data_IF_307835059889
#
_entry.id   IF_307835059889
#
_cell.length_a   1.000
_cell.length_b   1.000
_cell.length_c   1.000
_cell.angle_alpha   90.00
_cell.angle_beta   90.00
_cell.angle_gamma   90.00
#
_symmetry.space_group_name_H-M   'P 1'
#
loop_
_entity.id
_entity.type
_entity.pdbx_description
1 polymer ?
#
# COMPACT_ATOMS: atom_id res chain seq x y z
N UNK A 1 58.87 -31.56 24.87
CA UNK A 1 58.95 -31.21 23.42
C UNK A 1 56.98 -31.52 23.10
N UNK A 2 56.24 -30.70 23.44
CA UNK A 2 54.67 -30.99 23.44
C UNK A 2 54.69 -30.18 21.93
N UNK A 3 53.77 -30.75 21.30
CA UNK A 3 53.04 -30.28 20.04
C UNK A 3 51.87 -29.71 20.46
N UNK A 4 51.90 -28.43 19.35
CA UNK A 4 50.85 -27.12 19.75
C UNK A 4 49.86 -28.09 18.25
N UNK A 5 48.87 -27.85 18.91
CA UNK A 5 47.25 -28.50 18.44
C UNK A 5 47.28 -27.57 17.67
N UNK A 6 47.84 -26.55 16.55
CA UNK A 6 47.06 -25.77 15.60
C UNK A 6 45.55 -26.25 15.43
N UNK A 7 44.74 -25.84 16.04
CA UNK A 7 43.54 -26.34 15.39
C UNK A 7 42.48 -24.75 14.46
N UNK A 8 41.76 -25.16 13.25
CA UNK A 8 41.46 -24.27 12.05
C UNK A 8 40.28 -23.39 13.15
N UNK A 9 40.60 -22.25 12.81
CA UNK A 9 39.35 -21.19 13.29
C UNK A 9 38.22 -21.58 13.55
N UNK A 10 37.15 -21.61 14.75
CA UNK A 10 36.02 -21.68 14.52
C UNK A 10 35.25 -20.51 13.91
N UNK A 11 34.69 -20.45 12.69
CA UNK A 11 33.56 -19.14 12.47
C UNK A 11 32.73 -19.24 13.20
N UNK A 12 32.96 -18.39 13.98
CA UNK A 12 31.78 -17.72 15.07
C UNK A 12 30.60 -16.46 14.22
N UNK A 13 30.08 -17.14 13.60
CA UNK A 13 29.05 -16.41 13.09
C UNK A 13 28.36 -15.53 14.80
N UNK A 14 28.53 -14.16 14.47
CA UNK A 14 27.92 -13.18 15.07
C UNK A 14 26.24 -13.52 15.07
N UNK A 15 25.82 -13.63 16.35
CA UNK A 15 24.47 -13.99 16.95
C UNK A 15 23.83 -12.48 16.80
N UNK A 16 23.78 -11.72 15.40
CA UNK A 16 23.20 -10.79 15.01
C UNK A 16 21.59 -11.14 15.17
N UNK A 17 20.93 -10.54 16.15
CA UNK A 17 19.72 -10.66 16.29
C UNK A 17 18.99 -10.63 15.01
N UNK A 18 18.57 -11.84 14.18
CA UNK A 18 17.54 -11.48 12.72
C UNK A 18 16.29 -10.66 13.08
N UNK A 19 16.66 -9.47 13.32
CA UNK A 19 15.30 -8.75 13.64
C UNK A 19 14.59 -8.75 12.00
N UNK A 20 13.64 -9.42 11.82
CA UNK A 20 12.62 -9.88 10.64
C UNK A 20 12.24 -8.46 10.20
N UNK A 21 12.23 -8.53 8.55
CA UNK A 21 12.01 -7.15 8.03
C UNK A 21 10.82 -6.13 8.51
N UNK A 22 10.85 -4.93 8.73
CA UNK A 22 9.76 -4.37 9.12
C UNK A 22 8.97 -3.68 8.10
N UNK A 23 7.78 -4.55 7.62
CA UNK A 23 6.96 -4.43 6.63
C UNK A 23 5.99 -3.12 7.03
N UNK A 24 5.61 -2.10 6.34
CA UNK A 24 4.20 -1.16 6.24
C UNK A 24 3.21 -1.66 5.14
N UNK A 25 1.93 -1.65 5.63
CA UNK A 25 1.49 -1.87 4.63
C UNK A 25 0.02 -0.20 4.13
N UNK A 26 0.29 0.50 3.73
CA UNK A 26 -0.07 1.78 3.52
C UNK A 26 -1.54 1.79 2.54
N UNK A 27 -2.31 2.09 3.25
CA UNK A 27 -4.24 1.83 2.46
C UNK A 27 -3.96 3.72 2.01
N UNK A 28 -4.09 3.85 1.04
CA UNK A 28 -4.34 5.15 0.59
C UNK A 28 -5.12 5.49 -0.19
N UNK A 29 -6.29 6.50 0.32
CA UNK A 29 -7.83 6.70 -0.25
C UNK A 29 -8.67 5.85 0.47
N UNK A 30 -10.15 5.68 -0.40
CA UNK A 30 -10.88 4.93 0.08
C UNK A 30 -10.79 3.68 -0.45
N UNK A 31 -10.35 3.24 -1.35
CA UNK A 31 -9.90 1.94 -2.24
C UNK A 31 -9.27 1.18 -1.58
N UNK A 32 -7.80 2.29 -1.07
CA UNK A 32 -6.63 1.26 -0.38
C UNK A 32 -7.08 1.33 1.35
N UNK A 33 -8.11 1.93 1.89
CA UNK A 33 -8.82 1.85 3.16
C UNK A 33 -9.05 0.39 3.10
N UNK A 34 -9.93 0.46 1.87
CA UNK A 34 -11.10 -0.81 2.10
C UNK A 34 -9.79 -1.91 1.93
N UNK A 35 -9.23 -1.83 1.36
CA UNK A 35 -7.97 -3.52 0.86
C UNK A 35 -7.44 -3.59 2.15
N UNK A 36 -6.76 -2.23 3.21
CA UNK A 36 -6.38 -2.71 4.73
C UNK A 36 -7.23 -3.02 5.43
N UNK A 37 -8.39 -2.53 5.83
CA UNK A 37 -9.41 -3.30 6.19
C UNK A 37 -9.94 -4.78 6.63
N UNK A 38 -9.82 -4.77 5.09
CA UNK A 38 -10.05 -6.33 4.53
C UNK A 38 -8.55 -7.43 4.98
N UNK A 39 -7.35 -6.84 4.80
CA UNK A 39 -6.27 -7.57 4.72
C UNK A 39 -6.49 -8.00 6.47
N UNK A 40 -6.94 -6.58 7.78
CA UNK A 40 -6.47 -7.02 8.38
C UNK A 40 -7.97 -8.04 9.14
N UNK A 41 -8.68 -7.73 8.69
CA UNK A 41 -9.88 -8.95 8.94
C UNK A 41 -9.54 -10.27 8.28
N UNK A 42 -9.26 -10.42 7.50
CA UNK A 42 -8.52 -12.04 7.29
C UNK A 42 -7.21 -12.32 8.30
N UNK A 43 -6.74 -11.68 9.31
CA UNK A 43 -5.82 -11.85 10.33
C UNK A 43 -4.64 -11.97 9.75
N UNK A 44 -4.04 -11.18 8.49
CA UNK A 44 -2.49 -10.97 8.25
C UNK A 44 -2.06 -10.16 9.01
N UNK A 45 -0.71 -10.93 10.14
CA UNK A 45 0.30 -10.32 10.93
C UNK A 45 1.45 -10.37 10.32
N UNK A 46 2.35 -9.83 10.84
CA UNK A 46 4.10 -9.72 10.58
C UNK A 46 4.14 -8.23 9.87
N UNK A 47 3.16 -7.76 9.43
CA UNK A 47 2.99 -5.89 8.93
C UNK A 47 2.14 -5.27 9.70
N UNK A 48 2.37 -4.06 10.04
CA UNK A 48 2.05 -2.45 10.08
C UNK A 48 1.13 -1.75 9.39
N UNK A 49 -0.10 -1.67 9.84
CA UNK A 49 -0.97 -1.00 8.97
C UNK A 49 -0.94 0.73 9.01
N UNK A 50 -0.98 1.04 7.82
CA UNK A 50 -1.65 2.10 7.95
C UNK A 50 -2.84 2.78 6.73
N UNK A 51 -3.15 3.31 7.47
CA UNK A 51 -4.79 4.60 6.51
C UNK A 51 -4.54 5.53 6.17
N UNK A 52 -3.89 5.77 4.64
CA UNK A 52 -3.88 7.51 5.06
C UNK A 52 -5.14 8.34 3.57
N UNK A 53 -5.92 9.19 4.58
CA UNK A 53 -6.82 9.37 3.64
C UNK A 53 -7.63 11.00 3.82
N UNK A 54 -7.71 11.74 2.79
CA UNK A 54 -8.34 12.87 3.02
C UNK A 54 -9.62 12.96 3.87
N UNK A 55 -10.69 12.01 3.31
CA UNK A 55 -12.09 11.98 4.21
C UNK A 55 -11.72 11.10 5.40
N UNK A 56 -12.21 12.09 6.25
CA UNK A 56 -12.52 11.70 7.76
C UNK A 56 -13.13 10.81 8.46
N UNK A 57 -14.45 10.41 7.80
CA UNK A 57 -15.24 9.67 8.25
C UNK A 57 -14.89 8.43 7.38
N UNK A 58 -14.16 7.95 6.49
CA UNK A 58 -13.95 6.72 5.89
C UNK A 58 -12.47 6.26 6.51
N UNK A 59 -11.63 7.04 7.37
CA UNK A 59 -10.74 7.56 7.97
C UNK A 59 -11.36 6.58 9.51
N UNK A 60 -11.76 7.62 9.99
CA UNK A 60 -12.84 6.72 11.28
C UNK A 60 -13.18 5.28 11.16
N UNK A 61 -13.61 4.62 10.70
CA UNK A 61 -14.57 3.65 10.09
C UNK A 61 -13.01 2.60 9.51
N UNK A 62 -12.02 3.02 9.17
CA UNK A 62 -10.88 1.96 8.74
C UNK A 62 -10.41 1.17 10.19
N UNK A 63 -9.45 0.16 10.02
CA UNK A 63 -9.21 -0.86 11.32
C UNK A 63 -8.07 -0.52 10.96
N UNK A 64 -7.48 0.01 10.44
CA UNK A 64 -5.94 0.32 10.26
C UNK A 64 -5.49 0.80 12.21
N UNK A 65 -4.44 0.74 12.62
CA UNK A 65 -4.09 1.02 13.67
C UNK A 65 -3.62 2.50 13.93
N UNK A 66 -2.89 2.66 12.87
CA UNK A 66 -2.45 4.08 12.22
C UNK A 66 -2.95 4.73 11.11
N UNK A 67 -3.53 5.86 11.30
CA UNK A 67 -4.84 6.80 10.62
C UNK A 67 -3.87 8.27 10.44
N UNK A 68 -3.89 7.98 8.97
CA UNK A 68 -3.30 9.39 8.85
C UNK A 68 -4.22 10.46 7.86
N UNK A 69 -4.80 11.16 8.48
CA UNK A 69 -5.69 12.73 7.67
C UNK A 69 -4.88 13.54 7.05
N UNK A 70 -5.03 13.24 5.79
CA UNK A 70 -3.97 14.20 4.95
C UNK A 70 -4.83 15.53 4.34
N UNK A 71 -4.64 16.89 4.00
CA UNK A 71 -5.37 18.18 3.59
C UNK A 71 -5.72 18.19 4.39
N UNK A 72 -6.27 18.03 5.86
CA UNK A 72 -6.61 18.85 6.54
C UNK A 72 -7.55 20.02 6.61
N UNK A 73 -6.90 21.15 6.26
CA UNK A 73 -7.31 22.35 5.85
C UNK A 73 -7.76 23.25 4.34
N UNK A 74 -7.23 21.92 3.57
CA UNK A 74 -7.58 21.80 2.13
C UNK A 74 -9.23 21.37 1.86
N UNK A 75 -9.65 20.16 2.59
CA UNK A 75 -10.62 19.46 2.18
C UNK A 75 -11.47 19.34 3.10
N UNK A 76 -10.95 20.01 4.51
CA UNK A 76 -12.17 19.67 5.90
C UNK A 76 -12.37 18.55 6.15
N UNK A 77 -11.45 17.65 5.72
CA UNK A 77 -12.02 16.33 6.00
C UNK A 77 -12.97 15.55 5.14
N UNK A 78 -13.72 16.05 3.94
CA UNK A 78 -14.73 16.17 2.86
C UNK A 78 -14.13 15.12 1.74
N UNK A 79 -13.13 14.90 2.17
CA UNK A 79 -12.41 13.90 0.73
C UNK A 79 -11.78 14.98 -0.55
N UNK A 80 -11.30 14.59 -1.11
CA UNK A 80 -10.41 14.85 -2.39
C UNK A 80 -11.66 15.26 -3.76
N UNK A 81 -12.81 14.98 -3.77
CA UNK A 81 -13.86 15.27 -4.83
C UNK A 81 -13.77 14.73 -6.11
N UNK A 82 -12.74 13.56 -6.19
CA UNK A 82 -12.55 12.90 -7.13
C UNK A 82 -11.69 13.70 -7.97
N UNK A 83 -10.59 14.76 -7.44
CA UNK A 83 -9.88 15.15 -8.42
C UNK A 83 -8.65 14.85 -7.43
N UNK A 84 -7.14 14.33 -8.12
CA UNK A 84 -6.07 14.13 -8.24
C UNK A 84 -5.31 14.65 -7.68
N UNK A 85 -5.65 16.48 -8.51
CA UNK A 85 -4.78 17.39 -7.63
C UNK A 85 -4.69 17.65 -6.41
N UNK A 86 -6.08 17.76 -5.91
CA UNK A 86 -6.47 17.69 -4.70
C UNK A 86 -5.85 17.15 -3.59
N UNK A 87 -5.99 15.90 -3.76
CA UNK A 87 -5.43 14.44 -3.38
C UNK A 87 -4.15 14.46 -3.09
N UNK A 88 -3.20 14.96 -4.43
CA UNK A 88 -2.01 15.26 -4.54
C UNK A 88 -1.55 16.79 -3.18
N UNK A 89 -2.18 17.61 -3.77
CA UNK A 89 -2.21 18.60 -2.57
C UNK A 89 -2.21 17.97 -1.13
N UNK A 90 -3.01 17.71 -0.92
CA UNK A 90 -3.26 16.89 0.64
C UNK A 90 -2.38 16.26 1.31
N UNK A 91 -1.95 15.27 0.38
CA UNK A 91 -0.35 14.95 0.74
C UNK A 91 0.59 15.38 0.83
N UNK A 92 1.19 16.47 0.12
CA UNK A 92 2.09 17.62 0.38
C UNK A 92 2.17 17.98 1.45
N UNK A 93 0.82 18.52 2.04
CA UNK A 93 0.58 19.17 2.79
C UNK A 93 1.04 18.63 4.21
N UNK A 94 0.41 17.38 4.67
CA UNK A 94 0.91 16.69 5.51
C UNK A 94 2.13 15.42 5.16
N UNK A 95 3.50 16.23 4.95
CA UNK A 95 4.63 15.43 4.68
C UNK A 95 5.01 14.40 5.63
N UNK A 96 5.33 15.59 6.64
CA UNK A 96 5.78 15.16 7.93
C UNK A 96 5.11 13.63 8.11
N UNK A 97 3.89 13.94 8.75
CA UNK A 97 3.18 12.69 9.12
C UNK A 97 3.16 11.50 8.41
N UNK A 98 3.45 11.53 6.78
CA UNK A 98 3.66 10.58 6.33
C UNK A 98 4.93 10.01 7.00
N UNK A 99 6.15 10.55 6.59
CA UNK A 99 7.67 10.83 6.81
C UNK A 99 7.29 9.83 8.20
N UNK A 100 7.15 10.84 9.20
CA UNK A 100 6.91 9.67 10.91
C UNK A 100 6.62 8.42 10.97
N UNK A 101 5.20 8.33 10.14
CA UNK A 101 4.54 7.27 10.14
C UNK A 101 5.56 6.30 9.28
N UNK A 102 6.10 6.41 7.87
CA UNK A 102 6.63 4.99 7.36
C UNK A 102 8.21 5.05 7.77
N UNK A 103 8.56 5.85 8.70
CA UNK A 103 10.25 6.09 9.80
C UNK A 103 10.53 4.98 10.08
N UNK A 104 11.78 4.48 9.49
CA UNK A 104 12.02 2.99 10.16
C UNK A 104 11.33 1.84 9.53
N UNK A 105 11.12 2.14 8.06
CA UNK A 105 10.63 0.62 7.57
C UNK A 105 11.49 0.18 6.30
N UNK A 106 11.51 -1.52 6.42
CA UNK A 106 12.44 -1.82 5.27
C UNK A 106 12.09 -2.18 4.00
N UNK A 107 10.68 -2.28 3.92
CA UNK A 107 9.86 -2.51 2.78
C UNK A 107 8.35 -1.79 3.43
N UNK A 108 7.96 -0.94 2.12
CA UNK A 108 6.32 -0.04 2.18
C UNK A 108 5.90 -0.89 0.83
N UNK A 109 4.95 -1.43 1.29
CA UNK A 109 3.54 -2.01 0.41
C UNK A 109 2.48 -0.64 0.04
N UNK A 110 2.34 -0.21 -1.12
CA UNK A 110 1.25 1.23 -1.21
C UNK A 110 0.03 0.36 -2.08
N UNK A 111 -1.49 0.57 -1.74
CA UNK A 111 -2.50 0.13 -2.04
C UNK A 111 -3.01 1.20 -2.11
N UNK A 112 -3.74 1.51 -3.34
CA UNK A 112 -4.84 2.09 -3.76
C UNK A 112 -5.99 1.97 -5.16
N UNK A 113 -6.87 2.22 -4.75
CA UNK A 113 -8.14 2.31 -5.96
C UNK A 113 -7.48 3.75 -6.70
N UNK A 114 -7.41 3.51 -7.81
CA UNK A 114 -7.24 4.83 -9.07
C UNK A 114 -7.81 5.26 -10.14
N UNK A 115 -8.45 6.24 -10.33
CA UNK A 115 -9.44 7.03 -10.88
C UNK A 115 -10.59 7.65 -10.34
N UNK A 116 -9.80 8.15 -8.96
CA UNK A 116 -10.35 8.85 -7.65
C UNK A 116 -8.98 10.11 -7.44
N UNK A 117 -9.69 10.77 -6.64
CA UNK A 117 -9.07 11.78 -6.08
C UNK A 117 -7.47 11.57 -5.42
N UNK A 118 -8.26 10.96 -3.75
CA UNK A 118 -7.21 10.83 -2.93
C UNK A 118 -6.30 9.69 -3.37
N UNK A 119 -6.59 8.45 -3.84
CA UNK A 119 -5.76 7.27 -4.21
C UNK A 119 -5.09 7.75 -5.67
N UNK A 120 -5.28 8.23 -6.11
CA UNK A 120 -4.72 8.33 -7.62
C UNK A 120 -3.65 9.79 -7.32
N UNK A 121 -4.02 10.74 -6.49
CA UNK A 121 -3.16 11.70 -6.60
C UNK A 121 -2.47 11.56 -5.18
N UNK A 122 -2.90 10.96 -4.00
CA UNK A 122 -1.75 11.13 -2.88
C UNK A 122 -1.01 9.76 -3.14
N UNK A 123 -1.05 8.59 -3.82
CA UNK A 123 -0.53 7.69 -3.75
C UNK A 123 1.49 7.61 -4.20
N UNK A 124 1.46 8.30 -5.19
CA UNK A 124 2.40 8.67 -5.60
C UNK A 124 3.56 9.94 -4.76
N UNK A 125 3.02 10.54 -4.11
CA UNK A 125 3.17 11.41 -3.01
C UNK A 125 3.53 10.24 -2.23
N UNK A 126 2.79 9.75 -1.32
CA UNK A 126 3.58 8.48 -0.24
C UNK A 126 4.74 7.27 -0.75
N UNK A 127 4.38 7.00 -2.09
CA UNK A 127 5.86 6.52 -2.69
C UNK A 127 7.08 6.99 -2.82
N UNK A 128 7.23 8.00 -3.00
CA UNK A 128 7.95 9.12 -3.50
C UNK A 128 8.71 9.47 -1.69
N UNK A 129 7.89 9.42 -1.11
CA UNK A 129 8.49 9.59 0.56
C UNK A 129 8.91 8.41 0.82
N UNK A 130 8.28 7.65 0.82
CA UNK A 130 8.47 5.81 1.22
C UNK A 130 10.37 6.01 0.79
N UNK A 131 10.42 5.87 -0.55
CA UNK A 131 11.97 5.66 -1.02
C UNK A 131 13.24 6.43 -1.14
N UNK A 132 12.58 7.75 -0.42
CA UNK A 132 13.54 8.80 -0.21
C UNK A 132 13.75 8.34 1.38
N UNK A 133 13.23 7.07 2.48
CA UNK A 133 13.65 7.33 3.61
C UNK A 133 14.37 6.50 3.90
N UNK A 134 15.29 5.67 2.62
CA UNK A 134 16.47 4.82 3.13
C UNK A 134 17.64 4.92 3.77
N UNK A 135 17.96 6.75 3.56
CA UNK A 135 19.32 6.94 3.38
C UNK A 135 20.26 6.42 3.10
N UNK A 136 21.75 6.45 4.09
CA UNK A 136 22.92 6.12 3.74
C UNK A 136 22.95 4.53 4.32
N UNK A 137 21.98 3.89 4.80
CA UNK A 137 21.24 2.20 5.22
C UNK A 137 21.24 1.57 4.36
N UNK A 138 20.49 2.03 3.31
CA UNK A 138 19.52 1.09 2.21
C UNK A 138 18.51 1.98 1.88
N UNK A 139 17.72 1.77 0.77
CA UNK A 139 16.88 1.92 0.28
C UNK A 139 15.47 1.14 0.53
N UNK A 140 15.12 2.01 0.81
CA UNK A 140 13.13 0.98 1.73
C UNK A 140 12.51 0.49 0.55
N UNK A 141 12.64 -0.67 0.30
CA UNK A 141 11.71 -1.05 -1.17
C UNK A 141 10.48 -1.21 -1.16
N UNK A 142 9.85 -0.25 -2.36
CA UNK A 142 8.72 0.35 -2.65
C UNK A 142 7.94 -0.44 -3.87
N UNK A 143 6.66 -1.01 -3.01
CA UNK A 143 5.94 -1.92 -4.06
C UNK A 143 4.34 -1.39 -4.09
N UNK A 144 3.86 -0.97 -4.69
CA UNK A 144 2.74 -0.67 -5.02
C UNK A 144 1.70 -1.93 -5.93
N UNK A 145 0.59 -1.75 -5.19
CA UNK A 145 -0.25 -2.72 -5.91
C UNK A 145 -1.42 -1.96 -5.49
N UNK A 146 -2.33 -1.77 -7.44
CA UNK A 146 -3.37 -0.58 -7.16
C UNK A 146 -4.58 -1.37 -8.39
N UNK A 147 -5.52 -1.35 -8.14
CA UNK A 147 -6.56 -0.80 -8.32
C UNK A 147 -6.84 0.20 -9.94
N UNK A 148 -7.37 -0.29 -11.06
CA UNK A 148 -7.63 0.30 -11.68
C UNK A 148 -9.10 0.46 -11.67
N UNK A 149 -10.01 1.41 -12.80
CA UNK A 149 -11.36 1.32 -12.91
C UNK A 149 -11.87 0.28 -13.50
N UNK A 150 -13.36 0.04 -13.31
CA UNK A 150 -14.06 -0.81 -14.31
C UNK A 150 -14.19 -0.29 -15.54
N UNK A 151 -14.13 -0.18 -16.43
CA UNK A 151 -14.29 -0.01 -17.89
C UNK A 151 -16.05 1.12 -17.95
N UNK A 152 -16.84 0.20 -17.52
CA UNK A 152 -18.27 0.84 -17.22
C UNK A 152 -18.11 2.45 -16.43
N UNK A 153 -16.63 2.46 -15.66
CA UNK A 153 -17.07 3.72 -15.08
C UNK A 153 -16.78 5.02 -15.70
N UNK A 154 -16.28 5.17 -17.13
CA UNK A 154 -16.21 6.24 -17.69
C UNK A 154 -14.74 6.35 -18.25
N UNK A 155 -14.63 6.74 -19.43
CA UNK A 155 -13.23 7.56 -20.24
C UNK A 155 -12.40 8.48 -19.14
N UNK A 156 -13.13 8.94 -18.39
CA UNK A 156 -12.29 10.07 -17.64
C UNK A 156 -11.91 9.27 -16.47
N UNK A 157 -12.24 8.66 -15.68
CA UNK A 157 -11.92 7.94 -14.53
C UNK A 157 -11.04 7.08 -14.66
N UNK A 158 -10.86 6.48 -16.15
CA UNK A 158 -9.37 5.47 -16.68
C UNK A 158 -8.61 6.55 -16.90
N UNK A 159 -8.67 7.62 -17.80
CA UNK A 159 -7.10 8.35 -17.60
C UNK A 159 -7.18 9.12 -16.68
N UNK A 160 -8.02 9.23 -15.79
CA UNK A 160 -7.39 9.79 -14.14
C UNK A 160 -6.09 8.41 -13.35
N UNK A 161 -6.67 7.53 -13.96
CA UNK A 161 -5.99 6.32 -13.63
C UNK A 161 -4.80 5.98 -13.74
N UNK A 162 -4.91 6.29 -15.23
CA UNK A 162 -3.38 5.88 -15.94
C UNK A 162 -2.49 6.82 -15.73
N UNK A 163 -2.85 8.09 -15.78
CA UNK A 163 -2.08 9.66 -15.27
C UNK A 163 -1.10 9.15 -13.84
N UNK A 164 -2.24 8.75 -12.76
CA UNK A 164 -2.19 8.26 -11.69
C UNK A 164 -0.97 6.90 -11.53
N UNK A 165 -1.11 6.37 -12.48
CA UNK A 165 -0.33 4.81 -12.84
C UNK A 165 1.08 5.37 -13.02
N UNK A 166 1.13 6.02 -14.18
CA UNK A 166 2.27 6.77 -14.22
C UNK A 166 2.99 7.09 -13.89
N UNK A 167 2.69 8.38 -12.89
CA UNK A 167 3.71 9.12 -12.20
C UNK A 167 3.83 8.15 -10.61
N UNK A 168 2.99 6.78 -10.25
CA UNK A 168 3.06 5.68 -9.52
C UNK A 168 4.84 5.21 -9.60
N UNK A 169 4.50 4.84 -11.22
CA UNK A 169 5.67 4.21 -11.63
C UNK A 169 7.25 4.42 -11.38
N UNK A 170 7.22 5.96 -11.79
CA UNK A 170 8.40 6.91 -11.14
C UNK A 170 8.90 6.74 -9.65
N UNK A 171 8.16 6.59 -8.68
CA UNK A 171 8.14 6.64 -7.61
C UNK A 171 8.60 5.41 -6.96
N UNK A 172 8.38 4.40 -7.07
CA UNK A 172 8.49 2.93 -6.74
C UNK A 172 9.15 2.04 -7.63
N UNK A 173 9.60 0.43 -6.63
CA UNK A 173 11.03 -0.11 -7.56
C UNK A 173 9.40 -1.69 -8.10
N UNK A 174 8.47 -1.33 -8.05
CA UNK A 174 7.55 -2.58 -8.46
C UNK A 174 6.34 -1.65 -8.67
N UNK A 175 5.46 -2.05 -9.10
CA UNK A 175 4.06 -2.17 -9.56
C UNK A 175 3.15 -3.03 -9.78
N UNK A 176 2.30 -3.63 -9.40
CA UNK A 176 1.11 -4.57 -9.47
C UNK A 176 0.09 -3.89 -9.88
N UNK A 177 -0.51 -3.61 -10.85
CA UNK A 177 -1.78 -2.80 -11.63
C UNK A 177 -2.99 -4.23 -11.60
N UNK A 178 -3.99 -4.21 -10.88
CA UNK A 178 -5.07 -5.16 -11.30
C UNK A 178 -6.28 -4.56 -12.03
N UNK A 179 -6.53 -4.43 -12.91
CA UNK A 179 -8.01 -4.29 -14.04
C UNK A 179 -9.19 -4.68 -13.03
N UNK A 180 -9.77 -3.75 -12.38
CA UNK A 180 -11.20 -4.37 -12.09
C UNK A 180 -11.94 -5.57 -12.87
N UNK A 181 -11.99 -5.40 -14.31
CA UNK A 181 -12.72 -5.67 -15.11
C UNK A 181 -12.70 -7.13 -15.21
N UNK A 182 -11.01 -7.90 -14.72
CA UNK A 182 -10.95 -9.21 -14.75
C UNK A 182 -11.50 -9.69 -13.80
N UNK A 183 -11.76 -9.13 -12.36
CA UNK A 183 -12.92 -10.15 -11.27
C UNK A 183 -13.91 -9.67 -11.99
N UNK A 184 -14.61 -9.26 -13.05
CA UNK A 184 -15.59 -9.47 -13.83
C UNK A 184 -16.34 -10.98 -14.60
N UNK A 185 -15.41 -11.16 -14.87
CA UNK A 185 -14.46 -12.67 -15.43
C UNK A 185 -14.18 -13.85 -14.77
N UNK A 186 -14.01 -13.59 -13.35
CA UNK A 186 -13.95 -14.73 -12.13
C UNK A 186 -15.16 -14.78 -11.56
N UNK A 187 -15.84 -14.12 -11.64
CA UNK A 187 -17.12 -14.40 -10.92
C UNK A 187 -18.57 -14.73 -11.77
N UNK A 188 -19.43 -15.47 -10.75
CA UNK A 188 -20.62 -15.77 -11.57
C UNK A 188 -21.37 -14.64 -11.93
N UNK A 189 -21.92 -13.81 -12.85
CA UNK A 189 -23.14 -13.08 -13.81
C UNK A 189 -23.94 -12.72 -12.70
N UNK A 190 -24.20 -13.03 -11.65
CA UNK A 190 -25.37 -12.41 -10.69
C UNK A 190 -24.63 -12.28 -9.53
N UNK A 191 -23.53 -12.37 -9.08
CA UNK A 191 -22.51 -11.72 -7.82
C UNK A 191 -22.18 -10.30 -7.78
N UNK A 192 -22.77 -10.18 -6.47
CA UNK A 192 -22.92 -8.34 -5.98
C UNK A 192 -21.45 -7.71 -6.17
N UNK A 193 -21.33 -7.02 -6.34
CA UNK A 193 -19.85 -6.17 -6.54
C UNK A 193 -19.19 -6.27 -5.45
N UNK A 194 -19.80 -6.05 -4.41
CA UNK A 194 -19.29 -6.26 -3.19
C UNK A 194 -18.44 -7.75 -2.75
N UNK A 195 -19.16 -8.92 -3.57
CA UNK A 195 -18.62 -9.95 -3.19
C UNK A 195 -17.77 -10.04 -4.67
N UNK A 196 -17.51 -9.63 -5.73
CA UNK A 196 -17.00 -10.06 -6.83
C UNK A 196 -15.43 -9.31 -5.88
N UNK A 197 -15.30 -7.92 -5.28
CA UNK A 197 -14.18 -7.58 -4.66
C UNK A 197 -13.73 -8.20 -3.55
N UNK A 198 -14.58 -9.33 -3.18
CA UNK A 198 -14.11 -10.48 -2.07
C UNK A 198 -13.04 -11.22 -2.66
N UNK A 199 -13.59 -11.81 -3.51
CA UNK A 199 -13.16 -13.19 -4.50
C UNK A 199 -11.52 -12.31 -4.70
N UNK A 200 -11.74 -11.36 -5.45
CA UNK A 200 -10.23 -10.64 -5.96
C UNK A 200 -8.87 -10.49 -5.00
N UNK A 201 -9.32 -10.40 -3.08
CA UNK A 201 -8.62 -10.30 -2.37
C UNK A 201 -8.18 -11.62 -2.12
N UNK A 202 -8.50 -12.52 -2.30
CA UNK A 202 -8.12 -14.22 -2.41
C UNK A 202 -7.21 -14.23 -3.19
N UNK A 203 -6.14 -15.12 -3.54
CA UNK A 203 -4.91 -15.49 -3.91
C UNK A 203 -5.96 -17.14 -4.63
N UNK A 204 -5.97 -16.97 -5.96
CA UNK A 204 -6.50 -18.14 -6.30
C UNK A 204 -5.83 -19.63 -5.63
N UNK A 205 -4.51 -19.66 -5.06
CA UNK A 205 -3.98 -20.80 -4.74
C UNK A 205 -4.12 -20.81 -3.40
N UNK A 206 -5.25 -20.10 -2.39
CA UNK A 206 -5.88 -20.52 -1.05
C UNK A 206 -6.44 -21.98 -1.16
N UNK A 207 -6.87 -22.67 -2.23
CA UNK A 207 -8.37 -23.47 -2.60
C UNK A 207 -7.17 -25.07 -2.74
N UNK A 208 -6.08 -24.99 -3.23
CA UNK A 208 -5.64 -26.12 -3.41
C UNK A 208 -4.78 -27.01 -1.83
N UNK A 209 -5.18 -26.87 -1.05
CA UNK A 209 -4.73 -27.63 0.14
C UNK A 209 -6.21 -28.01 0.68
N UNK A 210 -6.85 -28.72 0.40
CA UNK A 210 -7.76 -29.85 0.81
C UNK A 210 -7.23 -31.44 1.36
N UNK A 211 -7.39 -31.82 2.26
CA UNK A 211 -6.93 -33.26 2.53
C UNK A 211 -7.06 -34.16 1.65
#
# INVERSE_FOLDING_TARGET
MSKENDRPGRIQFAEEEVHGARIKVVGVGGGGGNAVSRMIASGLQGVEFIAVNTDLQALRANRAPIKIQVGGKLTKGLGAGANPDVGRQAAVEDTEKICDALEGSDMVFITAGLGGGTGTGAAPVVASIASQLGGDTGSVLTVAVVTLPFSLEGKRRMGQAMDGLAQLKECVDSVIAIPNDRLLNSVARNTPVSEAFRVAAVPADAEATGP
#
